data_IF_091020408062
#
_entry.id   IF_091020408062
#
_cell.length_a   1.000
_cell.length_b   1.000
_cell.length_c   1.000
_cell.angle_alpha   90.00
_cell.angle_beta   90.00
_cell.angle_gamma   90.00
#
_symmetry.space_group_name_H-M   'P 1'
#
loop_
_entity.id
_entity.type
_entity.pdbx_description
1 polymer ?
#
# COMPACT_ATOMS: atom_id res chain seq x y z
N UNK A 1 21.52 -16.08 -0.24
CA UNK A 1 20.78 -16.88 0.61
C UNK A 1 19.76 -16.43 1.31
N UNK A 2 18.65 -17.32 0.98
CA UNK A 2 17.34 -17.88 1.14
C UNK A 2 16.54 -16.74 2.10
N UNK A 3 15.45 -15.69 1.83
CA UNK A 3 14.26 -15.68 2.65
C UNK A 3 12.82 -15.69 1.67
N UNK A 4 12.70 -16.70 0.96
CA UNK A 4 11.17 -16.89 0.97
C UNK A 4 10.89 -17.26 2.29
N UNK A 5 9.89 -17.47 2.52
CA UNK A 5 8.65 -17.88 3.59
C UNK A 5 8.35 -16.72 4.63
N UNK A 6 7.25 -16.14 5.00
CA UNK A 6 6.52 -15.84 5.93
C UNK A 6 5.13 -14.91 5.77
N UNK A 7 4.96 -15.23 5.05
CA UNK A 7 3.58 -14.27 4.41
C UNK A 7 2.12 -15.44 4.11
N UNK A 8 2.53 -16.68 4.29
CA UNK A 8 1.49 -17.91 3.95
C UNK A 8 1.05 -18.30 5.98
N UNK A 9 2.12 -18.14 6.69
CA UNK A 9 1.99 -18.09 8.30
C UNK A 9 0.22 -17.28 8.71
N UNK A 10 -0.68 -16.10 8.15
CA UNK A 10 -1.49 -15.63 8.75
C UNK A 10 -2.59 -15.96 7.39
N UNK A 11 -2.02 -17.24 6.98
CA UNK A 11 -3.52 -17.42 6.42
C UNK A 11 -3.57 -19.02 5.96
N UNK A 12 -2.41 -20.05 6.67
CA UNK A 12 -2.81 -21.29 6.81
C UNK A 12 -2.45 -21.65 8.54
N UNK A 13 -3.53 -21.31 9.50
CA UNK A 13 -3.58 -21.94 10.79
C UNK A 13 -5.26 -22.09 10.72
N UNK A 14 -5.90 -22.93 9.61
CA UNK A 14 -6.77 -23.72 9.46
C UNK A 14 -7.09 -25.28 8.81
N UNK A 15 -5.69 -25.71 8.90
CA UNK A 15 -5.89 -27.02 8.56
C UNK A 15 -5.01 -28.24 8.98
N UNK A 16 -5.23 -27.99 10.06
CA UNK A 16 -4.10 -29.12 11.11
C UNK A 16 -5.35 -29.82 12.15
N UNK A 17 -6.73 -30.20 12.32
CA UNK A 17 -7.47 -30.80 13.21
C UNK A 17 -8.44 -31.25 12.21
N UNK A 18 -8.24 -32.18 11.57
CA UNK A 18 -9.06 -33.19 10.79
C UNK A 18 -8.98 -34.16 10.87
N UNK A 19 -8.44 -34.81 12.28
CA UNK A 19 -8.74 -36.27 12.88
C UNK A 19 -9.37 -36.25 14.01
N UNK A 20 -10.33 -35.43 14.59
CA UNK A 20 -11.15 -35.99 15.64
C UNK A 20 -12.16 -35.19 15.67
N UNK A 21 -13.15 -35.66 15.80
CA UNK A 21 -15.38 -35.36 15.65
C UNK A 21 -15.34 -34.78 14.01
N UNK A 22 -16.21 -35.37 13.73
CA UNK A 22 -17.11 -34.93 11.91
C UNK A 22 -18.22 -33.93 12.61
N UNK A 23 -18.73 -33.93 13.34
CA UNK A 23 -19.86 -32.72 13.77
C UNK A 23 -19.70 -31.50 13.74
N UNK A 24 -18.68 -30.82 13.63
CA UNK A 24 -18.91 -29.10 12.97
C UNK A 24 -17.96 -28.43 12.13
N UNK A 25 -17.73 -29.33 11.24
CA UNK A 25 -16.99 -28.59 9.64
C UNK A 25 -18.14 -27.45 9.18
N UNK A 26 -18.55 -26.26 10.10
CA UNK A 26 -19.03 -25.01 9.21
C UNK A 26 -17.94 -24.21 8.19
N UNK A 27 -18.65 -25.16 7.33
CA UNK A 27 -17.56 -24.72 5.94
C UNK A 27 -17.61 -22.97 5.77
N UNK A 28 -16.40 -22.35 5.68
CA UNK A 28 -16.22 -21.13 5.64
C UNK A 28 -17.34 -20.50 4.61
N UNK A 29 -18.54 -19.76 5.13
CA UNK A 29 -19.42 -19.17 4.57
C UNK A 29 -18.86 -18.40 3.24
N UNK A 30 -19.66 -18.99 2.26
CA UNK A 30 -19.14 -18.23 1.04
C UNK A 30 -19.27 -17.11 0.33
N UNK A 31 -19.97 -16.11 1.11
CA UNK A 31 -19.53 -15.10 1.75
C UNK A 31 -18.39 -14.53 1.89
N UNK A 32 -17.58 -14.98 3.09
CA UNK A 32 -16.47 -14.30 3.04
C UNK A 32 -15.61 -15.00 2.08
N UNK A 33 -15.03 -15.87 1.58
CA UNK A 33 -14.35 -16.13 0.34
C UNK A 33 -14.44 -15.51 -0.85
N UNK A 34 -15.93 -14.85 -1.19
CA UNK A 34 -16.27 -13.98 -1.86
C UNK A 34 -15.42 -13.03 -1.87
N UNK A 35 -15.34 -11.96 -0.70
CA UNK A 35 -14.91 -10.63 -0.15
C UNK A 35 -13.47 -10.91 -0.41
N UNK A 36 -12.49 -12.50 0.13
CA UNK A 36 -11.18 -12.00 0.09
C UNK A 36 -10.50 -12.30 -1.43
N UNK A 37 -11.50 -13.01 -2.65
CA UNK A 37 -11.03 -12.66 -3.75
C UNK A 37 -11.11 -11.37 -4.59
N UNK A 38 -11.97 -10.89 -4.26
CA UNK A 38 -12.30 -9.26 -4.25
C UNK A 38 -11.44 -8.39 -3.88
N UNK A 39 -10.65 -8.67 -3.22
CA UNK A 39 -9.69 -7.91 -2.03
C UNK A 39 -8.21 -8.46 -3.14
N UNK A 40 -7.91 -9.45 -3.44
CA UNK A 40 -6.87 -9.58 -4.05
C UNK A 40 -7.00 -9.57 -5.59
N UNK A 41 -7.78 -9.40 -6.22
CA UNK A 41 -8.25 -9.13 -7.14
C UNK A 41 -8.02 -7.47 -7.22
N UNK A 42 -8.11 -6.37 -6.33
CA UNK A 42 -8.59 -5.19 -6.13
C UNK A 42 -7.16 -4.70 -6.13
N UNK A 43 -6.31 -5.51 -5.11
CA UNK A 43 -4.93 -5.22 -4.82
C UNK A 43 -4.03 -5.95 -6.28
N UNK A 44 -4.33 -6.38 -6.77
CA UNK A 44 -3.70 -6.61 -7.97
C UNK A 44 -3.87 -5.97 -9.02
N UNK A 45 -5.15 -5.28 -9.45
CA UNK A 45 -5.45 -4.22 -9.97
C UNK A 45 -4.73 -2.76 -9.80
N UNK A 46 -4.92 -2.29 -8.31
CA UNK A 46 -4.02 -1.18 -7.68
C UNK A 46 -2.48 -1.24 -8.28
N UNK A 47 -1.89 -2.47 -7.86
CA UNK A 47 -0.36 -2.98 -8.27
C UNK A 47 -0.41 -2.41 -9.89
N UNK A 48 -1.16 -2.85 -10.44
CA UNK A 48 -0.86 -2.81 -12.25
C UNK A 48 -0.77 -1.56 -12.57
N UNK A 49 -2.23 -0.62 -11.90
CA UNK A 49 -2.06 1.04 -12.53
C UNK A 49 -1.20 1.99 -11.36
N UNK A 50 -0.75 1.07 -10.26
CA UNK A 50 0.60 2.34 -9.92
C UNK A 50 1.69 1.68 -11.12
N UNK A 51 2.00 0.78 -11.39
CA UNK A 51 3.12 0.13 -12.45
C UNK A 51 2.70 0.53 -13.56
N UNK A 52 1.58 1.48 -14.02
CA UNK A 52 1.29 1.98 -14.96
C UNK A 52 1.19 3.60 -15.09
N UNK A 53 1.37 4.03 -13.64
CA UNK A 53 1.52 5.24 -13.79
C UNK A 53 3.15 5.68 -13.59
N UNK A 54 3.76 4.69 -12.96
CA UNK A 54 5.26 4.75 -13.13
C UNK A 54 5.65 4.96 -14.57
N UNK A 55 5.38 3.47 -15.40
CA UNK A 55 5.95 3.85 -16.93
C UNK A 55 5.17 5.11 -17.48
N UNK A 56 4.30 5.63 -17.31
CA UNK A 56 4.02 7.03 -17.96
C UNK A 56 4.57 7.92 -17.30
N UNK A 57 4.90 8.03 -16.32
CA UNK A 57 6.20 9.48 -15.20
C UNK A 57 7.36 9.41 -16.00
N UNK A 58 7.71 8.32 -16.20
CA UNK A 58 9.17 7.43 -16.62
C UNK A 58 9.18 7.94 -17.95
N UNK A 59 8.07 7.74 -19.01
CA UNK A 59 7.71 8.30 -20.05
C UNK A 59 7.83 9.59 -20.48
N UNK A 60 7.34 10.07 -20.05
CA UNK A 60 6.90 11.83 -20.11
C UNK A 60 8.60 12.52 -19.17
N UNK A 61 8.99 11.97 -18.38
CA UNK A 61 10.64 12.31 -17.99
C UNK A 61 11.21 12.21 -18.83
N UNK A 62 11.37 10.99 -19.80
CA UNK A 62 12.42 10.93 -20.91
C UNK A 62 12.14 11.62 -22.18
N UNK A 63 10.72 11.96 -22.36
CA UNK A 63 10.39 13.01 -23.74
C UNK A 63 10.93 13.95 -23.17
N UNK A 64 10.58 15.01 -21.67
CA UNK A 64 11.47 16.16 -21.52
C UNK A 64 12.82 16.02 -21.84
N UNK A 65 13.35 15.44 -21.23
CA UNK A 65 14.83 14.94 -21.44
C UNK A 65 15.49 15.08 -22.71
N UNK A 66 14.67 14.04 -23.29
CA UNK A 66 15.07 14.17 -24.69
C UNK A 66 14.64 15.26 -25.79
N UNK A 67 14.08 16.14 -25.72
CA UNK A 67 13.45 17.91 -25.86
C UNK A 67 14.09 18.80 -25.33
N UNK A 68 14.99 18.63 -24.07
CA UNK A 68 15.62 19.47 -23.76
C UNK A 68 17.20 19.29 -23.89
N UNK A 69 17.30 17.84 -23.86
CA UNK A 69 18.92 17.92 -24.05
C UNK A 69 19.32 17.53 -25.56
N UNK A 70 18.61 17.10 -26.26
CA UNK A 70 18.75 16.62 -27.38
C UNK A 70 19.46 15.15 -27.76
N UNK A 71 19.38 13.94 -26.61
CA UNK A 71 19.74 12.95 -26.44
C UNK A 71 19.21 11.91 -27.71
N UNK A 72 20.17 11.39 -28.26
CA UNK A 72 20.68 10.19 -29.17
C UNK A 72 19.75 8.70 -28.16
N UNK A 73 19.58 8.29 -29.53
CA UNK A 73 18.84 6.90 -28.93
C UNK A 73 19.61 5.93 -27.75
N UNK A 74 21.06 5.97 -27.73
CA UNK A 74 21.95 5.27 -27.24
C UNK A 74 21.71 5.74 -26.16
N UNK A 75 22.06 7.26 -26.05
CA UNK A 75 21.88 7.85 -24.31
C UNK A 75 20.39 7.50 -24.10
N UNK A 76 19.46 7.31 -24.76
CA UNK A 76 18.02 7.26 -24.22
C UNK A 76 17.84 5.76 -23.63
N UNK A 77 18.21 4.81 -24.43
CA UNK A 77 18.78 3.36 -23.71
C UNK A 77 19.35 3.35 -22.56
N UNK A 78 20.12 4.07 -22.30
CA UNK A 78 21.51 3.75 -20.96
C UNK A 78 20.51 4.94 -20.15
N UNK A 79 20.15 5.98 -20.10
CA UNK A 79 19.22 6.78 -18.79
C UNK A 79 18.32 5.74 -18.36
N UNK A 80 17.58 5.66 -19.46
CA UNK A 80 16.07 4.42 -19.13
C UNK A 80 16.60 3.23 -18.38
N UNK A 81 17.65 2.71 -18.56
CA UNK A 81 18.49 1.50 -17.88
C UNK A 81 18.52 2.50 -16.28
N UNK A 82 19.07 3.40 -16.13
CA UNK A 82 19.81 4.28 -15.27
C UNK A 82 18.06 4.51 -14.40
N UNK A 83 17.52 5.12 -14.41
CA UNK A 83 16.38 5.27 -13.95
C UNK A 83 15.67 4.45 -13.07
N UNK A 84 15.66 3.00 -14.23
CA UNK A 84 14.51 2.04 -13.64
C UNK A 84 15.39 1.09 -12.80
N UNK A 85 16.38 1.12 -12.69
CA UNK A 85 17.54 0.83 -11.55
C UNK A 85 17.65 1.18 -10.59
N UNK A 86 17.66 2.67 -10.70
CA UNK A 86 17.50 3.73 -9.22
C UNK A 86 16.35 3.71 -8.72
N UNK A 87 15.09 3.55 -9.17
CA UNK A 87 13.95 3.26 -9.00
C UNK A 87 13.61 1.77 -7.92
N UNK A 88 14.21 1.12 -8.56
CA UNK A 88 14.38 -0.46 -7.84
C UNK A 88 15.29 -0.44 -6.34
N UNK A 89 16.29 -0.31 -6.54
CA UNK A 89 17.11 0.51 -5.48
C UNK A 89 16.25 0.95 -4.15
N UNK A 90 15.63 2.05 -4.79
CA UNK A 90 14.56 3.27 -3.53
C UNK A 90 13.69 1.84 -2.98
N UNK A 91 12.38 1.52 -3.69
CA UNK A 91 11.29 0.86 -3.78
C UNK A 91 12.10 -0.59 -2.18
N UNK A 92 13.51 -1.23 -3.02
CA UNK A 92 13.88 -2.11 -1.80
C UNK A 92 14.56 -1.05 -0.71
N UNK A 93 14.88 -0.23 -0.52
CA UNK A 93 15.41 0.53 0.47
C UNK A 93 13.98 0.97 1.42
N UNK A 94 12.72 1.60 0.70
CA UNK A 94 11.69 1.82 1.42
C UNK A 94 10.87 0.80 1.92
N UNK A 95 10.89 -1.14 1.19
CA UNK A 95 10.98 -2.08 1.96
C UNK A 95 11.53 -2.71 3.45
N UNK A 96 13.22 -2.64 3.23
CA UNK A 96 13.66 -2.65 3.93
C UNK A 96 13.18 -1.64 5.17
N UNK A 97 13.32 -0.29 4.79
CA UNK A 97 13.07 0.73 6.35
C UNK A 97 11.84 0.46 6.74
N UNK A 98 10.79 0.34 6.30
CA UNK A 98 9.24 -0.25 6.30
C UNK A 98 9.19 -1.36 7.58
N UNK A 99 9.74 -2.16 7.26
CA UNK A 99 10.27 -3.34 7.60
C UNK A 99 11.05 -3.63 9.13
N UNK A 100 11.85 -2.56 9.14
CA UNK A 100 12.58 -2.50 10.15
C UNK A 100 11.62 -1.30 11.33
N UNK A 101 11.03 0.03 11.22
CA UNK A 101 10.42 0.57 11.87
C UNK A 101 9.14 -0.74 12.33
N UNK A 102 8.48 -1.45 11.30
CA UNK A 102 7.44 -2.13 11.96
C UNK A 102 8.19 -2.97 13.40
N UNK A 103 9.39 -3.55 13.05
CA UNK A 103 9.79 -4.78 13.66
C UNK A 103 9.89 -3.95 15.78
N UNK A 104 10.75 -2.66 15.49
CA UNK A 104 10.71 -1.92 16.05
C UNK A 104 9.59 -1.07 16.97
N UNK A 105 8.33 -1.16 15.98
CA UNK A 105 7.03 -0.72 16.85
C UNK A 105 6.65 -1.93 17.68
N UNK A 106 6.71 -3.45 17.43
CA UNK A 106 6.50 -4.25 17.78
C UNK A 106 7.45 -5.00 18.80
N UNK A 107 8.77 -4.42 18.75
CA UNK A 107 9.30 -4.51 19.99
C UNK A 107 9.27 -3.66 21.14
N UNK A 108 8.85 -2.72 20.89
CA UNK A 108 8.67 -1.35 21.87
C UNK A 108 7.20 -1.89 22.44
N UNK A 109 6.13 -1.93 21.73
CA UNK A 109 4.67 -2.33 22.29
C UNK A 109 5.21 -4.05 23.01
N UNK A 110 5.74 -4.84 22.88
CA UNK A 110 5.91 -5.98 23.81
C UNK A 110 6.67 -5.49 24.72
N UNK A 111 7.76 -4.59 24.71
CA UNK A 111 8.46 -3.90 26.41
C UNK A 111 7.22 -3.38 26.94
N UNK A 112 6.62 -2.40 26.19
CA UNK A 112 5.28 -1.75 27.18
C UNK A 112 4.11 -2.55 27.86
N UNK A 113 3.57 -3.93 27.04
CA UNK A 113 3.14 -4.51 27.70
C UNK A 113 3.67 -5.16 28.97
N UNK A 114 4.53 -5.46 29.10
CA UNK A 114 5.27 -6.14 30.47
C UNK A 114 5.18 -5.58 31.60
N UNK A 115 4.83 -4.12 31.32
CA UNK A 115 4.97 -3.45 32.22
C UNK A 115 3.43 -3.00 32.97
N UNK A 116 2.48 -3.55 31.70
CA UNK A 116 0.95 -3.21 32.26
C UNK A 116 0.51 -4.46 33.18
N UNK A 117 -0.19 -3.92 34.11
CA UNK A 117 -1.44 -5.08 34.28
C UNK A 117 -2.26 -5.53 33.48
N UNK A 118 -2.87 -6.92 33.44
CA UNK A 118 -3.67 -7.20 32.61
C UNK A 118 -5.05 -6.45 31.95
N UNK A 119 -5.49 -5.83 33.01
CA UNK A 119 -6.74 -4.84 33.09
C UNK A 119 -5.73 -3.28 32.19
N UNK A 120 -4.73 -3.13 32.50
CA UNK A 120 -4.40 -1.67 31.38
C UNK A 120 -4.02 -2.29 30.09
N UNK A 121 -3.42 -2.99 29.61
CA UNK A 121 -3.30 -3.87 28.71
C UNK A 121 -4.46 -4.24 27.78
N UNK A 122 -5.46 -4.34 28.42
CA UNK A 122 -7.09 -4.40 27.38
C UNK A 122 -6.98 -3.02 26.87
N UNK A 123 -7.12 -2.06 28.13
CA UNK A 123 -7.16 -0.46 27.95
C UNK A 123 -6.03 -0.03 26.38
N UNK A 124 -4.85 -0.59 26.67
CA UNK A 124 -4.07 -0.11 26.06
C UNK A 124 -4.23 -0.52 24.28
N UNK A 125 -4.54 -2.09 24.45
CA UNK A 125 -5.26 -2.20 23.08
C UNK A 125 -6.29 -1.82 22.70
N UNK A 126 -7.32 -1.61 23.06
CA UNK A 126 -8.39 -0.55 22.59
C UNK A 126 -8.15 0.92 22.57
N UNK A 127 -6.76 1.47 22.73
CA UNK A 127 -6.42 2.34 22.38
C UNK A 127 -5.69 2.76 21.32
N UNK A 128 -5.19 1.34 21.43
CA UNK A 128 -4.31 1.53 19.90
C UNK A 128 -5.58 1.38 18.60
N UNK A 129 -6.49 0.39 19.42
CA UNK A 129 -7.47 0.19 17.73
C UNK A 129 -7.86 1.35 17.64
N UNK A 130 -8.72 2.55 18.69
CA UNK A 130 -9.54 3.60 18.26
C UNK A 130 -8.49 4.30 17.60
N UNK A 131 -7.11 4.28 17.59
CA UNK A 131 -6.07 5.65 17.27
C UNK A 131 -5.70 5.02 15.64
N UNK A 132 -6.12 3.87 15.42
CA UNK A 132 -5.73 3.16 14.55
C UNK A 132 -6.97 3.65 13.16
N UNK A 133 -8.29 3.31 13.83
CA UNK A 133 -9.74 3.54 13.50
C UNK A 133 -9.48 5.42 13.28
N UNK A 134 -8.44 6.52 13.92
CA UNK A 134 -9.01 7.23 13.77
C UNK A 134 -7.89 7.91 12.63
N UNK A 135 -7.02 7.20 12.54
CA UNK A 135 -6.06 7.31 11.53
C UNK A 135 -6.47 7.46 10.02
N UNK A 136 -7.45 6.24 10.28
CA UNK A 136 -7.96 5.87 8.85
C UNK A 136 -9.49 6.80 8.56
N UNK A 137 -9.97 7.19 9.40
CA UNK A 137 -11.05 8.05 9.44
C UNK A 137 -10.55 9.56 8.67
N UNK A 138 -9.45 10.20 9.27
CA UNK A 138 -8.64 11.40 9.14
C UNK A 138 -7.85 11.10 7.72
N UNK A 139 -7.56 10.07 7.03
CA UNK A 139 -7.11 10.07 6.16
C UNK A 139 -8.64 10.03 5.05
N UNK A 140 -9.63 9.03 5.15
CA UNK A 140 -10.51 9.39 4.10
C UNK A 140 -11.22 11.00 3.96
N UNK A 141 -11.54 11.61 5.19
CA UNK A 141 -11.40 13.04 5.34
C UNK A 141 -10.84 13.88 4.29
N UNK A 142 -9.29 13.38 4.14
CA UNK A 142 -8.48 14.07 3.80
C UNK A 142 -8.10 13.94 2.13
N UNK A 143 -8.78 12.55 1.59
CA UNK A 143 -8.99 12.41 0.20
C UNK A 143 -10.09 13.10 -0.01
N UNK A 144 -11.36 13.34 0.43
CA UNK A 144 -12.50 13.39 0.44
C UNK A 144 -12.31 15.24 -0.12
N UNK A 145 -11.50 15.84 1.06
CA UNK A 145 -11.29 17.31 1.08
C UNK A 145 -10.70 17.54 -0.35
N UNK A 146 -9.46 16.71 -0.68
CA UNK A 146 -8.67 16.44 -1.78
C UNK A 146 -9.45 16.56 -3.24
N UNK A 147 -10.54 15.98 -3.16
CA UNK A 147 -11.11 15.82 -4.41
C UNK A 147 -12.07 16.49 -4.91
N UNK A 148 -12.61 17.54 -3.39
CA UNK A 148 -13.30 18.36 -3.81
C UNK A 148 -12.79 19.68 -4.11
N UNK A 149 -11.92 20.05 -3.85
CA UNK A 149 -10.77 21.63 -3.93
C UNK A 149 -10.08 20.63 -5.04
N UNK A 150 -10.18 19.92 -5.83
CA UNK A 150 -9.26 19.62 -7.42
C UNK A 150 -10.52 19.52 -8.63
N UNK A 151 -11.78 19.40 -7.90
CA UNK A 151 -12.97 19.89 -8.83
C UNK A 151 -12.94 21.20 -8.72
N UNK A 152 -12.96 22.05 -7.63
CA UNK A 152 -13.73 23.24 -7.64
C UNK A 152 -12.12 23.95 -8.68
N UNK A 153 -10.91 24.12 -8.54
CA UNK A 153 -10.36 23.91 -9.27
C UNK A 153 -9.91 24.08 -10.87
N UNK A 154 -10.49 22.66 -11.29
CA UNK A 154 -11.22 22.11 -12.41
C UNK A 154 -11.92 23.00 -12.67
N UNK A 155 -13.04 22.98 -12.19
CA UNK A 155 -14.02 24.48 -12.71
C UNK A 155 -14.00 25.52 -13.23
N UNK A 156 -13.07 26.45 -11.76
CA UNK A 156 -12.24 28.33 -12.23
C UNK A 156 -11.89 27.63 -13.54
N UNK A 157 -10.98 26.76 -13.54
CA UNK A 157 -9.73 27.17 -14.84
C UNK A 157 -10.66 27.02 -16.08
N UNK A 158 -12.35 25.98 -16.59
CA UNK A 158 -13.10 25.70 -16.98
C UNK A 158 -13.00 27.11 -17.45
N UNK A 159 -14.34 27.59 -16.54
CA UNK A 159 -14.64 28.91 -16.85
C UNK A 159 -13.71 30.17 -17.18
N UNK A 160 -12.76 30.27 -16.92
CA UNK A 160 -11.33 30.64 -17.44
C UNK A 160 -11.07 30.91 -18.27
N UNK A 161 -11.10 29.48 -19.10
CA UNK A 161 -10.79 29.58 -20.90
C UNK A 161 -12.15 29.75 -21.43
N UNK A 162 -13.39 29.90 -20.80
CA UNK A 162 -14.56 30.47 -21.67
C UNK A 162 -14.51 31.71 -21.67
N UNK A 163 -14.20 32.49 -20.70
CA UNK A 163 -14.44 34.03 -20.64
C UNK A 163 -13.24 34.52 -21.92
N UNK A 164 -12.42 33.38 -22.08
CA UNK A 164 -11.28 34.16 -23.35
C UNK A 164 -11.79 33.90 -24.99
N UNK A 165 -12.71 33.27 -24.91
CA UNK A 165 -13.33 32.70 -25.85
C UNK A 165 -14.34 33.92 -26.87
#
# INVERSE_FOLDING_TARGET
>A
MKNLMNWTAAGMMMVALAAFSPLMAETPDKSEMAEFREWKQKKTQNLQKRDERRKAMHEKRMERMTKELGLSEKQKTSISGILENSWKKVAEERNSFTDKVKKIRESSDKSIEKELTKEQIKKWEEHKSRMMKQARKMSKKGKKNGRQKRGQRKYARRMYELRKL
#
